data_IF_745384241577
#
_entry.id   IF_745384241577
#
_cell.length_a   1.000
_cell.length_b   1.000
_cell.length_c   1.000
_cell.angle_alpha   90.00
_cell.angle_beta   90.00
_cell.angle_gamma   90.00
#
_symmetry.space_group_name_H-M   'P 1'
#
loop_
_entity.id
_entity.type
_entity.pdbx_description
1 polymer ?
#
# COMPACT_ATOMS: atom_id res chain seq x y z
N UNK A 1 -13.73 -67.86 -35.18
CA UNK A 1 -13.86 -68.59 -36.55
C UNK A 1 -13.64 -67.46 -37.35
N UNK A 2 -12.41 -66.27 -37.70
CA UNK A 2 -11.36 -66.78 -38.20
C UNK A 2 -11.23 -67.68 -39.18
N UNK A 3 -10.33 -67.49 -40.12
CA UNK A 3 -8.64 -66.30 -40.64
C UNK A 3 -8.62 -65.93 -42.18
N UNK A 4 -8.40 -64.58 -42.49
CA UNK A 4 -7.47 -63.03 -41.87
C UNK A 4 -6.86 -62.34 -43.44
N UNK A 5 -6.41 -61.29 -42.75
CA UNK A 5 -5.24 -60.78 -43.77
C UNK A 5 -5.80 -60.30 -45.24
N UNK A 6 -4.94 -59.45 -45.58
CA UNK A 6 -3.37 -58.65 -45.32
C UNK A 6 -3.21 -57.26 -45.88
N UNK A 7 -2.30 -56.38 -45.35
CA UNK A 7 -1.60 -55.04 -45.64
C UNK A 7 -1.02 -54.85 -47.42
N UNK A 8 -0.93 -53.94 -48.09
CA UNK A 8 0.22 -53.01 -48.44
C UNK A 8 -0.22 -51.99 -48.85
N UNK A 9 0.61 -50.44 -48.68
CA UNK A 9 1.24 -49.40 -49.22
C UNK A 9 1.88 -49.39 -50.05
N UNK A 10 2.70 -48.73 -50.78
CA UNK A 10 2.27 -47.24 -50.73
C UNK A 10 2.13 -46.91 -52.49
N UNK A 11 1.98 -45.25 -52.75
CA UNK A 11 2.58 -44.59 -53.90
C UNK A 11 2.38 -43.07 -53.86
N UNK A 12 3.34 -42.07 -54.00
CA UNK A 12 3.47 -40.99 -54.39
C UNK A 12 3.55 -40.22 -55.48
N UNK A 13 2.88 -39.02 -56.06
CA UNK A 13 3.20 -38.00 -56.60
C UNK A 13 2.67 -38.06 -57.67
N UNK A 14 3.11 -37.07 -59.17
CA UNK A 14 2.36 -35.63 -58.62
C UNK A 14 1.50 -35.00 -59.31
N UNK A 15 0.92 -33.47 -59.30
CA UNK A 15 0.28 -32.94 -60.48
C UNK A 15 0.90 -31.12 -59.51
N UNK A 16 0.80 -30.60 -60.75
CA UNK A 16 1.28 -28.83 -60.74
C UNK A 16 0.54 -28.33 -61.71
N UNK A 17 0.53 -26.86 -62.32
CA UNK A 17 0.83 -25.57 -61.07
C UNK A 17 -0.09 -24.48 -61.75
N UNK A 18 -0.41 -23.45 -61.11
CA UNK A 18 -0.76 -21.97 -61.47
C UNK A 18 -1.32 -21.81 -62.40
N UNK A 19 -2.27 -20.84 -61.80
CA UNK A 19 -3.08 -19.55 -62.05
C UNK A 19 -2.97 -18.28 -61.38
N UNK A 20 -2.47 -17.17 -61.75
CA UNK A 20 -1.98 -15.93 -61.01
C UNK A 20 -2.77 -14.73 -61.26
N UNK A 21 -2.66 -13.74 -60.69
CA UNK A 21 -3.87 -12.84 -60.26
C UNK A 21 -4.21 -11.25 -60.50
N UNK A 22 -5.26 -10.95 -60.08
CA UNK A 22 -5.89 -9.24 -60.22
C UNK A 22 -6.25 -9.14 -59.44
N UNK A 23 -6.12 -7.69 -59.19
CA UNK A 23 -6.67 -6.75 -57.82
C UNK A 23 -8.18 -6.52 -56.98
N UNK A 24 -8.52 -5.69 -56.55
CA UNK A 24 -9.57 -5.30 -55.94
C UNK A 24 -10.61 -5.70 -54.95
N UNK A 25 -11.03 -5.90 -53.92
CA UNK A 25 -11.08 -4.39 -53.23
C UNK A 25 -11.42 -4.53 -51.74
N UNK A 26 -10.72 -4.18 -50.85
CA UNK A 26 -11.50 -3.64 -49.63
C UNK A 26 -11.77 -4.50 -48.38
N UNK A 27 -11.12 -5.34 -47.50
CA UNK A 27 -11.85 -5.50 -46.45
C UNK A 27 -10.91 -5.01 -45.07
N UNK A 28 -10.42 -4.21 -45.00
CA UNK A 28 -9.65 -3.43 -43.47
C UNK A 28 -10.59 -3.24 -42.27
N UNK A 29 -11.10 -4.38 -41.58
CA UNK A 29 -11.78 -3.86 -40.28
C UNK A 29 -11.99 -5.30 -39.77
N UNK A 30 -11.25 -4.97 -38.08
CA UNK A 30 -12.12 -6.22 -36.81
C UNK A 30 -11.16 -6.36 -36.09
N UNK A 31 -10.11 -5.82 -35.90
CA UNK A 31 -8.91 -6.54 -34.82
C UNK A 31 -9.00 -5.30 -33.74
N UNK A 32 -9.80 -5.91 -32.73
CA UNK A 32 -10.22 -5.26 -31.68
C UNK A 32 -9.64 -5.69 -30.33
N UNK A 33 -7.77 -5.31 -30.43
CA UNK A 33 -6.75 -5.39 -29.47
C UNK A 33 -7.40 -3.94 -28.71
N UNK A 34 -8.22 -4.31 -28.07
CA UNK A 34 -8.28 -3.07 -26.70
C UNK A 34 -7.02 -2.78 -25.95
N UNK A 35 -6.15 -1.97 -26.13
CA UNK A 35 -4.73 -1.63 -25.63
C UNK A 35 -5.74 -1.04 -24.03
N UNK A 36 -5.87 -1.91 -23.17
CA UNK A 36 -5.95 -0.79 -21.57
C UNK A 36 -4.50 0.34 -21.45
N UNK A 37 -5.41 1.28 -21.04
CA UNK A 37 -4.81 2.50 -20.77
C UNK A 37 -3.34 2.04 -19.77
N UNK A 38 -2.01 2.03 -19.86
CA UNK A 38 -0.74 2.18 -19.24
C UNK A 38 -1.30 2.89 -17.67
N UNK A 39 -1.61 1.97 -16.49
CA UNK A 39 -2.06 2.23 -15.15
C UNK A 39 -1.01 2.80 -14.15
N UNK A 40 -0.87 3.63 -13.75
CA UNK A 40 0.11 4.89 -12.63
C UNK A 40 -0.89 4.93 -11.45
N UNK A 41 0.24 3.86 -10.34
CA UNK A 41 -0.57 4.11 -8.92
C UNK A 41 -0.20 5.16 -7.94
N UNK A 42 -1.51 5.49 -7.24
CA UNK A 42 -1.05 6.34 -6.10
C UNK A 42 -1.13 4.87 -5.11
N UNK A 43 -0.08 5.02 -4.57
CA UNK A 43 -0.23 3.48 -3.80
C UNK A 43 -0.07 3.72 -1.58
N UNK A 44 -0.85 3.60 -1.18
CA UNK A 44 -0.84 3.58 0.23
C UNK A 44 -0.39 2.28 0.52
N UNK A 45 0.96 2.13 1.78
CA UNK A 45 1.55 1.29 2.21
C UNK A 45 1.40 1.46 3.42
N UNK A 46 0.58 0.41 4.59
CA UNK A 46 0.20 1.35 6.44
C UNK A 46 1.05 -0.13 7.11
N UNK A 47 1.89 0.35 7.57
CA UNK A 47 1.74 -0.35 8.75
C UNK A 47 1.57 -0.21 10.30
N UNK A 48 0.76 -1.66 9.99
CA UNK A 48 -0.45 -1.92 11.37
C UNK A 48 0.51 -1.74 12.75
N UNK A 49 1.54 -2.67 12.55
CA UNK A 49 2.47 -2.93 14.19
C UNK A 49 2.82 -1.47 14.69
N UNK A 50 3.65 -0.46 13.76
CA UNK A 50 4.01 0.88 14.05
C UNK A 50 3.15 1.81 14.75
N UNK A 51 2.30 2.34 13.71
CA UNK A 51 1.40 3.18 14.06
C UNK A 51 -0.03 2.74 15.37
N UNK A 52 -0.08 1.18 15.67
CA UNK A 52 -0.59 0.68 16.64
C UNK A 52 0.31 1.01 17.65
N UNK A 53 1.35 1.09 17.64
CA UNK A 53 2.81 1.52 18.73
C UNK A 53 2.52 2.53 18.97
N UNK A 54 2.68 3.74 17.88
CA UNK A 54 2.56 5.36 18.08
C UNK A 54 1.35 5.36 18.79
N UNK A 55 0.14 5.43 18.07
CA UNK A 55 -1.00 5.70 19.07
C UNK A 55 -1.09 5.28 20.64
N UNK A 56 -0.56 4.11 20.75
CA UNK A 56 -0.11 3.60 22.47
C UNK A 56 0.72 4.14 22.92
N UNK A 57 1.41 5.03 21.91
CA UNK A 57 2.57 5.81 22.84
C UNK A 57 1.68 6.88 23.61
N UNK A 58 0.69 7.80 22.53
CA UNK A 58 0.28 9.13 22.54
C UNK A 58 -0.84 8.79 23.65
N UNK A 59 -1.82 7.61 23.73
CA UNK A 59 -2.77 7.35 24.39
C UNK A 59 -2.29 6.73 26.11
N UNK A 60 -0.59 6.63 26.13
CA UNK A 60 0.08 5.98 27.19
C UNK A 60 -0.62 4.53 27.79
N UNK A 61 -1.33 3.93 26.52
CA UNK A 61 -1.96 2.34 27.03
C UNK A 61 -2.13 1.69 25.41
N UNK A 62 -1.97 0.38 25.12
CA UNK A 62 -3.11 -0.17 23.76
C UNK A 62 -4.24 0.79 23.70
N UNK A 63 -4.19 1.16 22.24
CA UNK A 63 -5.56 1.67 21.79
C UNK A 63 -6.85 0.55 21.74
N UNK A 64 -8.24 1.03 22.16
CA UNK A 64 -8.87 0.09 21.95
C UNK A 64 -9.64 0.74 20.44
N UNK A 65 -10.61 -0.40 19.75
CA UNK A 65 -11.21 -0.39 18.34
C UNK A 65 -12.06 0.85 17.86
N UNK A 66 -12.18 1.95 19.25
CA UNK A 66 -12.84 2.95 18.89
C UNK A 66 -11.76 4.24 18.50
N UNK A 67 -10.77 3.79 19.60
CA UNK A 67 -9.51 4.95 19.28
C UNK A 67 -8.85 5.07 18.11
N UNK A 68 -8.71 4.00 17.37
CA UNK A 68 -8.07 3.33 15.80
C UNK A 68 -8.55 4.15 14.94
N UNK A 69 -7.87 4.76 13.77
CA UNK A 69 -7.74 5.28 12.50
C UNK A 69 -8.75 4.48 11.65
N UNK A 70 -10.13 5.16 11.90
CA UNK A 70 -11.26 4.59 10.77
C UNK A 70 -10.61 5.02 8.86
N UNK A 71 -10.32 3.04 8.81
CA UNK A 71 -9.81 2.95 7.18
C UNK A 71 -11.24 3.63 5.92
N UNK A 72 -12.51 3.65 6.14
CA UNK A 72 -13.26 4.42 6.01
C UNK A 72 -13.06 5.67 5.54
N UNK A 73 -12.54 6.57 5.90
CA UNK A 73 -11.97 8.00 6.38
C UNK A 73 -10.91 7.71 5.45
N UNK A 74 -9.81 7.23 5.66
CA UNK A 74 -8.25 7.35 5.41
C UNK A 74 -8.53 6.81 3.63
N UNK A 75 -9.69 5.76 3.43
CA UNK A 75 -9.83 5.18 1.85
C UNK A 75 -10.37 6.60 1.01
N UNK A 76 -11.52 7.29 1.63
CA UNK A 76 -11.66 8.88 1.05
C UNK A 76 -10.73 10.03 0.81
N UNK A 77 -10.16 9.70 1.77
CA UNK A 77 -8.56 10.97 1.52
C UNK A 77 -7.66 10.52 0.59
N UNK A 78 -7.61 9.23 0.68
CA UNK A 78 -6.43 8.66 -0.90
C UNK A 78 -7.59 8.42 -1.92
N UNK A 79 -8.67 8.24 -1.95
CA UNK A 79 -9.51 8.74 -3.23
C UNK A 79 -9.08 10.09 -3.89
N UNK A 80 -9.35 11.04 -3.19
CA UNK A 80 -9.18 12.53 -2.88
C UNK A 80 -7.72 12.81 -3.59
N UNK A 81 -6.42 12.54 -2.89
CA UNK A 81 -5.53 12.35 -3.18
C UNK A 81 -5.00 11.74 -4.59
N UNK A 82 -5.53 11.12 -5.08
CA UNK A 82 -5.70 9.91 -6.50
C UNK A 82 -5.94 11.22 -7.52
N UNK A 83 -7.26 11.93 -7.14
CA UNK A 83 -7.76 12.51 -8.46
C UNK A 83 -6.91 14.00 -8.05
N UNK A 84 -6.33 14.29 -6.99
CA UNK A 84 -5.44 15.65 -7.17
C UNK A 84 -3.96 15.32 -7.85
N UNK A 85 -3.40 13.74 -7.86
CA UNK A 85 -2.46 13.50 -9.03
C UNK A 85 -2.66 13.32 -10.38
N UNK A 86 -3.96 12.59 -10.17
CA UNK A 86 -4.61 12.68 -11.69
C UNK A 86 -4.53 14.37 -12.52
N UNK A 87 -4.95 14.80 -11.72
CA UNK A 87 -5.08 16.22 -12.31
C UNK A 87 -4.07 16.71 -12.83
N UNK A 88 -2.66 16.86 -11.78
CA UNK A 88 -1.37 16.94 -12.08
C UNK A 88 -0.78 16.50 -13.58
N UNK A 89 -0.98 14.94 -13.14
CA UNK A 89 -0.23 14.30 -14.61
C UNK A 89 -1.28 14.37 -16.11
N UNK A 90 -2.22 14.85 -16.23
CA UNK A 90 -3.44 14.85 -16.98
C UNK A 90 -2.65 15.75 -18.07
N UNK A 91 -1.13 15.77 -18.37
CA UNK A 91 -0.56 15.73 -19.33
C UNK A 91 -0.65 15.23 -20.56
N UNK A 92 -0.57 13.41 -19.93
CA UNK A 92 -0.74 12.56 -20.76
C UNK A 92 -2.16 12.45 -20.43
N UNK A 93 -3.00 11.73 -21.42
CA UNK A 93 -4.02 11.46 -21.43
C UNK A 93 -4.20 10.39 -22.02
N UNK A 94 -3.22 9.38 -21.91
CA UNK A 94 -3.51 8.06 -22.19
C UNK A 94 -2.98 7.33 -20.73
N UNK A 95 -2.54 7.58 -19.99
CA UNK A 95 -2.08 7.06 -18.17
C UNK A 95 -3.86 7.53 -17.46
N UNK A 96 -3.83 5.97 -17.08
CA UNK A 96 -4.82 6.15 -16.00
C UNK A 96 -4.31 6.18 -14.92
N UNK A 97 -4.66 7.06 -13.91
CA UNK A 97 -4.30 7.00 -12.38
C UNK A 97 -5.01 6.47 -11.60
N UNK A 98 -4.46 5.07 -10.54
CA UNK A 98 -5.43 4.35 -9.93
C UNK A 98 -5.14 4.71 -8.69
N UNK A 99 -6.11 4.50 -7.11
CA UNK A 99 -5.74 3.94 -5.91
C UNK A 99 -5.34 2.66 -6.03
N UNK A 100 -4.34 2.32 -5.03
CA UNK A 100 -4.20 1.43 -4.50
C UNK A 100 -4.09 1.24 -2.98
N UNK A 101 -4.24 0.82 -1.77
CA UNK A 101 -3.89 0.53 -0.53
C UNK A 101 -3.95 -0.78 -0.09
N UNK A 102 -2.55 -0.94 1.00
CA UNK A 102 -2.17 -2.20 1.39
C UNK A 102 -2.21 -1.84 2.86
N UNK A 103 -2.57 -3.27 3.93
CA UNK A 103 -2.32 -3.04 5.15
C UNK A 103 -1.33 -4.35 5.48
N UNK A 104 -0.31 -3.74 5.64
CA UNK A 104 0.64 -4.10 6.02
C UNK A 104 0.41 -5.04 7.57
N UNK A 105 0.68 -6.29 8.31
CA UNK A 105 0.43 -6.81 9.95
C UNK A 105 1.19 -7.73 10.21
N UNK A 106 1.74 -8.20 11.46
CA UNK A 106 1.41 -9.35 11.81
C UNK A 106 0.02 -10.28 12.61
N UNK A 107 0.33 -11.26 12.79
CA UNK A 107 -0.79 -12.05 13.19
C UNK A 107 0.53 -13.33 14.46
N UNK A 108 0.09 -12.97 15.60
CA UNK A 108 0.79 -13.87 16.45
C UNK A 108 -0.36 -15.32 16.36
N UNK A 109 0.66 -16.46 17.13
CA UNK A 109 0.05 -17.76 17.33
C UNK A 109 -0.81 -17.33 18.38
N UNK A 110 -2.32 -18.15 17.84
CA UNK A 110 -3.40 -18.03 18.38
C UNK A 110 -4.38 -16.95 18.28
N UNK A 111 -3.95 -15.88 17.40
CA UNK A 111 -4.84 -14.46 17.29
C UNK A 111 -5.83 -14.89 16.07
N UNK A 112 -5.67 -15.22 15.39
CA UNK A 112 -6.02 -15.35 14.36
C UNK A 112 -7.92 -15.26 14.21
N UNK A 113 -8.92 -15.88 14.94
CA UNK A 113 -9.75 -15.42 15.02
C UNK A 113 -10.65 -14.26 15.69
N UNK A 114 -9.62 -13.49 16.63
CA UNK A 114 -9.91 -12.00 17.26
C UNK A 114 -9.52 -11.48 16.04
N UNK A 115 -8.34 -11.60 14.87
CA UNK A 115 -8.19 -10.67 13.98
C UNK A 115 -9.04 -10.86 12.52
N UNK A 116 -9.37 -12.00 12.23
CA UNK A 116 -10.12 -12.04 11.18
C UNK A 116 -11.39 -11.24 11.11
N UNK A 117 -12.19 -10.45 12.12
CA UNK A 117 -13.23 -9.58 11.96
C UNK A 117 -12.53 -8.15 11.04
N UNK A 118 -11.67 -7.86 11.63
CA UNK A 118 -10.50 -6.54 11.36
C UNK A 118 -10.05 -6.41 9.77
N UNK A 119 -9.46 -7.79 9.40
CA UNK A 119 -9.04 -7.97 8.05
C UNK A 119 -10.03 -8.13 7.03
N UNK A 120 -11.31 -8.87 7.51
CA UNK A 120 -12.59 -8.65 6.55
C UNK A 120 -13.18 -7.21 6.64
N UNK A 121 -13.13 -6.63 7.80
CA UNK A 121 -13.52 -5.18 7.54
C UNK A 121 -12.63 -4.36 6.78
N UNK A 122 -11.42 -4.41 6.51
CA UNK A 122 -10.27 -3.64 5.95
C UNK A 122 -10.43 -4.08 4.25
N UNK A 123 -10.26 -5.84 4.24
CA UNK A 123 -11.19 -6.24 2.63
C UNK A 123 -12.58 -5.45 2.09
N UNK A 124 -13.86 -5.30 3.34
CA UNK A 124 -14.82 -4.93 2.53
C UNK A 124 -14.48 -3.54 2.61
N UNK A 125 -13.69 -2.01 3.07
CA UNK A 125 -13.59 -0.88 2.31
C UNK A 125 -12.86 -1.18 1.30
N UNK A 126 -12.22 -2.19 0.67
CA UNK A 126 -11.11 -2.11 -0.75
C UNK A 126 -9.41 -2.66 -0.39
N UNK A 127 -9.20 -2.28 1.05
CA UNK A 127 -7.94 -2.54 1.42
C UNK A 127 -6.95 -3.92 1.07
N UNK A 128 -6.35 -4.02 0.56
CA UNK A 128 -5.37 -5.26 -0.01
C UNK A 128 -5.43 -5.79 1.83
N UNK A 129 -4.59 -6.44 2.45
CA UNK A 129 -4.13 -7.01 3.36
C UNK A 129 -3.16 -8.20 3.39
N UNK A 130 -1.63 -7.89 4.03
CA UNK A 130 -0.45 -8.54 4.01
C UNK A 130 -0.13 -9.30 5.27
N UNK A 131 -0.99 -10.23 5.55
CA UNK A 131 -0.42 -11.04 7.31
C UNK A 131 0.10 -12.20 7.23
N UNK A 132 1.53 -11.40 7.92
CA UNK A 132 2.94 -12.21 8.11
C UNK A 132 2.77 -13.03 9.33
N UNK A 133 2.18 -14.69 9.75
CA UNK A 133 2.63 -15.27 10.71
C UNK A 133 4.34 -14.54 11.39
N UNK A 134 3.81 -13.79 12.79
CA UNK A 134 5.21 -13.73 13.85
C UNK A 134 5.63 -14.92 14.58
N UNK A 135 6.51 -15.51 14.36
CA UNK A 135 7.42 -16.50 13.89
C UNK A 135 8.12 -16.38 16.03
N UNK A 136 8.76 -14.92 15.39
CA UNK A 136 10.14 -14.81 16.18
C UNK A 136 10.16 -13.52 16.63
N UNK A 137 11.02 -12.91 16.96
CA UNK A 137 11.14 -11.31 17.02
C UNK A 137 11.52 -10.63 15.69
N UNK A 138 12.02 -10.78 15.02
CA UNK A 138 13.03 -10.30 13.83
C UNK A 138 11.56 -11.06 12.51
N UNK A 139 10.43 -11.41 13.05
CA UNK A 139 9.50 -11.43 12.17
C UNK A 139 8.90 -10.11 11.81
N UNK A 140 9.52 -9.38 11.57
CA UNK A 140 8.91 -8.09 10.96
C UNK A 140 8.07 -7.78 9.55
N UNK A 141 7.35 -6.91 9.05
CA UNK A 141 6.79 -6.79 8.20
C UNK A 141 8.03 -5.21 7.09
N UNK A 142 8.99 -4.93 7.30
CA UNK A 142 9.47 -3.87 7.12
C UNK A 142 10.07 -4.32 5.62
N UNK A 143 10.57 -5.21 5.38
CA UNK A 143 11.06 -5.87 4.44
C UNK A 143 10.51 -5.94 2.89
N UNK A 144 8.79 -6.72 4.09
CA UNK A 144 7.67 -7.38 3.01
C UNK A 144 7.15 -5.75 2.15
N UNK A 145 6.91 -4.54 2.75
CA UNK A 145 6.38 -3.40 2.69
C UNK A 145 7.70 -3.10 1.52
N UNK A 146 8.89 -2.92 1.89
CA UNK A 146 9.89 -2.37 0.59
C UNK A 146 9.54 -3.06 -0.32
N UNK A 147 9.98 -4.67 -0.26
CA UNK A 147 9.69 -5.21 -1.49
C UNK A 147 8.13 -5.07 -2.54
N UNK A 148 6.95 -4.67 -1.76
CA UNK A 148 5.72 -4.23 -2.39
C UNK A 148 5.88 -2.76 -2.94
N UNK A 149 6.50 -1.94 -2.38
CA UNK A 149 6.96 -0.77 -2.82
C UNK A 149 7.95 -0.60 -4.45
N UNK A 150 9.02 -1.58 -4.04
CA UNK A 150 9.64 -1.72 -5.05
C UNK A 150 8.85 -2.16 -6.72
N UNK A 151 8.63 -3.30 -6.37
CA UNK A 151 7.34 -3.73 -7.53
C UNK A 151 6.52 -2.83 -7.60
N UNK A 152 6.07 -1.82 -7.10
CA UNK A 152 4.78 -0.76 -7.66
C UNK A 152 5.92 0.11 -8.44
N UNK A 153 6.67 0.38 -7.91
CA UNK A 153 7.46 1.03 -8.38
C UNK A 153 8.06 1.19 -9.97
N UNK A 154 8.47 -0.06 -9.99
CA UNK A 154 8.83 -0.52 -11.18
C UNK A 154 7.65 -1.11 -12.26
N UNK A 155 6.23 -1.46 -11.81
CA UNK A 155 4.99 -1.04 -12.75
C UNK A 155 4.60 0.45 -12.63
N UNK A 156 4.78 1.09 -12.35
CA UNK A 156 4.54 2.65 -12.22
C UNK A 156 3.79 3.31 -11.12
N UNK A 157 4.54 4.31 -10.20
CA UNK A 157 3.88 4.62 -9.36
C UNK A 157 3.51 5.90 -9.96
N UNK A 158 2.40 6.96 -9.50
CA UNK A 158 2.25 8.09 -9.94
C UNK A 158 2.16 8.89 -8.53
N UNK A 159 2.06 8.12 -7.06
CA UNK A 159 2.80 8.71 -6.21
C UNK A 159 2.51 7.66 -4.92
N UNK A 160 3.35 7.77 -4.00
CA UNK A 160 3.67 6.94 -2.55
C UNK A 160 3.19 7.31 -1.53
N UNK A 161 2.55 6.75 -0.93
CA UNK A 161 1.88 7.23 0.83
C UNK A 161 2.58 6.21 1.42
N UNK A 162 3.18 6.30 2.59
CA UNK A 162 3.80 5.27 3.45
C UNK A 162 3.49 5.63 5.04
N UNK A 163 2.73 4.81 5.61
CA UNK A 163 2.44 5.19 7.02
C UNK A 163 2.90 4.03 7.56
N UNK A 164 3.77 4.84 8.36
CA UNK A 164 4.98 4.51 9.20
C UNK A 164 5.51 5.83 10.12
N UNK A 165 5.80 5.16 11.07
CA UNK A 165 7.28 5.96 11.76
C UNK A 165 8.39 5.58 11.78
N UNK A 166 8.59 4.00 11.03
CA UNK A 166 10.09 4.12 10.72
C UNK A 166 10.96 4.38 10.10
N UNK A 167 11.84 5.55 10.49
CA UNK A 167 12.84 6.29 10.03
C UNK A 167 14.36 5.46 9.58
N UNK A 168 14.18 4.04 9.98
CA UNK A 168 15.73 3.11 9.74
C UNK A 168 15.24 2.68 8.44
N UNK A 169 13.91 1.83 8.42
CA UNK A 169 13.71 1.16 7.32
C UNK A 169 13.14 2.03 6.26
N UNK A 170 12.63 3.20 6.23
CA UNK A 170 11.88 3.76 5.00
C UNK A 170 12.61 5.12 4.52
N UNK A 171 13.07 5.91 5.60
CA UNK A 171 14.03 6.99 4.99
C UNK A 171 14.89 7.09 4.09
N UNK A 172 15.41 6.43 3.70
CA UNK A 172 16.68 6.07 2.49
C UNK A 172 15.76 5.97 1.51
N UNK A 173 15.23 4.85 1.63
CA UNK A 173 14.14 4.26 -0.07
C UNK A 173 13.32 5.42 -0.78
N UNK A 174 12.44 5.90 0.65
CA UNK A 174 11.28 6.81 0.19
C UNK A 174 12.37 8.10 -0.16
N UNK A 175 13.58 8.70 0.20
CA UNK A 175 14.04 9.70 -0.48
C UNK A 175 14.59 9.44 -1.93
N UNK A 176 15.26 8.49 -2.21
CA UNK A 176 15.68 7.83 -3.40
C UNK A 176 14.31 7.80 -4.36
N UNK A 177 13.20 7.25 -4.48
CA UNK A 177 11.92 7.73 -4.91
C UNK A 177 11.61 8.36 -5.23
N UNK A 178 11.55 9.67 -4.16
CA UNK A 178 11.27 11.12 -4.10
C UNK A 178 12.52 11.60 -4.82
N UNK A 179 13.57 11.46 -4.84
CA UNK A 179 14.81 12.35 -5.75
C UNK A 179 14.34 11.60 -7.42
N UNK A 180 13.43 10.14 -7.76
CA UNK A 180 13.53 9.71 -8.62
C UNK A 180 12.58 10.51 -9.42
N UNK A 181 11.59 11.64 -8.83
CA UNK A 181 10.79 12.63 -9.23
C UNK A 181 8.67 11.76 -9.21
N UNK A 182 8.76 10.91 -8.60
CA UNK A 182 7.83 10.20 -8.32
C UNK A 182 7.42 11.07 -6.33
N UNK A 183 6.32 11.53 -6.57
CA UNK A 183 5.88 12.38 -5.19
C UNK A 183 6.11 10.87 -3.73
N UNK A 184 6.37 11.83 -2.79
CA UNK A 184 6.24 11.05 -1.93
C UNK A 184 5.88 11.35 -0.34
N UNK A 185 4.92 10.80 0.11
CA UNK A 185 4.61 11.09 1.56
C UNK A 185 4.15 10.27 2.63
N UNK A 186 5.00 10.76 3.83
CA UNK A 186 4.72 10.17 4.62
C UNK A 186 3.36 10.21 5.92
N UNK A 187 2.37 9.09 6.52
CA UNK A 187 1.27 9.23 7.10
C UNK A 187 2.01 8.99 8.57
N UNK A 188 1.61 9.58 9.73
CA UNK A 188 2.18 9.34 10.91
C UNK A 188 1.86 10.22 11.84
N UNK A 189 2.12 10.20 13.19
CA UNK A 189 1.90 11.41 14.04
C UNK A 189 3.39 12.13 14.46
N UNK A 190 2.95 13.21 14.30
CA UNK A 190 4.03 13.75 14.21
C UNK A 190 5.74 13.82 15.38
N UNK A 191 5.08 13.09 16.79
CA UNK A 191 5.44 12.94 17.69
C UNK A 191 6.53 11.69 17.91
N UNK A 192 6.33 11.21 16.21
CA UNK A 192 7.22 9.93 16.19
C UNK A 192 7.54 10.02 15.06
N UNK A 193 6.86 10.84 13.78
CA UNK A 193 7.80 10.94 12.36
C UNK A 193 8.82 12.23 12.64
N UNK A 194 9.47 12.56 13.17
CA UNK A 194 10.66 12.97 13.34
C UNK A 194 11.42 13.35 12.39
N UNK A 195 11.79 11.91 11.58
CA UNK A 195 13.28 11.87 10.33
C UNK A 195 11.75 11.98 8.93
N UNK A 196 11.05 12.06 8.90
CA UNK A 196 10.26 12.57 7.77
C UNK A 196 9.57 13.90 7.57
N UNK A 197 9.59 14.76 8.83
CA UNK A 197 9.43 16.65 9.43
C UNK A 197 10.87 16.63 8.98
N UNK A 198 12.28 16.37 8.71
CA UNK A 198 13.51 16.71 8.70
C UNK A 198 14.13 16.14 7.12
N UNK A 199 12.53 15.64 6.63
CA UNK A 199 13.58 15.80 4.97
C UNK A 199 12.91 16.73 4.20
N UNK A 200 13.93 17.54 3.11
CA UNK A 200 13.63 18.37 2.55
C UNK A 200 12.81 17.54 1.09
N UNK A 201 12.97 16.14 1.12
CA UNK A 201 12.09 16.02 0.28
C UNK A 201 10.64 15.01 0.23
N UNK A 202 10.66 14.46 1.40
CA UNK A 202 9.80 13.82 1.57
C UNK A 202 8.38 14.70 2.16
N UNK A 203 6.98 14.65 1.85
CA UNK A 203 5.80 15.65 2.45
C UNK A 203 5.31 14.71 3.61
N UNK A 204 5.40 15.25 4.87
CA UNK A 204 4.73 14.85 6.02
C UNK A 204 3.24 15.13 6.09
N UNK A 205 2.26 14.53 6.65
CA UNK A 205 0.62 14.55 7.16
C UNK A 205 0.75 13.98 8.60
N UNK A 206 0.13 14.35 9.56
CA UNK A 206 -0.53 14.07 10.67
C UNK A 206 -2.05 13.15 10.14
N UNK A 207 -1.72 11.75 10.93
CA UNK A 207 -3.02 10.83 10.76
C UNK A 207 -4.34 11.56 11.36
N UNK A 208 -4.27 12.32 12.04
CA UNK A 208 -5.48 13.65 12.87
C UNK A 208 -5.74 14.22 11.92
N UNK A 209 -4.78 15.41 11.31
CA UNK A 209 -5.15 16.49 10.39
C UNK A 209 -5.98 15.80 8.52
N UNK A 210 -6.34 14.83 9.21
CA UNK A 210 -7.58 13.58 7.58
C UNK A 210 -8.51 13.56 8.28
N UNK A 211 -9.49 14.28 7.79
CA UNK A 211 -10.89 14.24 7.89
C UNK A 211 -11.61 13.29 8.55
N UNK A 212 -12.28 13.06 10.23
CA UNK A 212 -12.84 11.88 10.20
C UNK A 212 -11.85 10.89 10.56
N UNK A 213 -10.53 10.47 10.34
CA UNK A 213 -9.59 9.37 10.61
C UNK A 213 -10.06 8.73 12.37
N UNK A 214 -10.25 9.81 13.11
CA UNK A 214 -10.34 9.72 14.31
C UNK A 214 -11.82 10.29 14.89
N UNK A 215 -12.02 9.47 15.65
CA UNK A 215 -13.94 10.04 16.34
C UNK A 215 -13.85 11.45 17.32
N UNK A 216 -12.69 11.36 18.02
CA UNK A 216 -12.46 12.53 18.89
C UNK A 216 -10.40 12.61 18.42
N UNK A 217 -10.52 14.11 18.93
CA UNK A 217 -9.34 14.34 18.87
C UNK A 217 -8.34 13.41 19.75
N UNK A 218 -7.15 13.27 19.44
CA UNK A 218 -6.23 12.56 20.07
C UNK A 218 -6.02 13.05 21.60
N UNK A 219 -5.45 12.44 22.89
CA UNK A 219 -4.80 13.44 24.00
C UNK A 219 -3.69 13.90 23.99
N UNK A 220 -3.36 15.05 22.94
CA UNK A 220 -2.11 15.45 22.62
C UNK A 220 -1.81 16.82 23.69
N UNK A 221 -1.31 17.03 24.68
CA UNK A 221 -0.68 17.48 25.65
C UNK A 221 0.79 18.29 25.21
N UNK A 222 0.79 18.94 23.50
CA UNK A 222 2.32 19.78 23.18
C UNK A 222 2.38 20.92 24.39
N UNK A 223 3.50 20.88 24.34
CA UNK A 223 4.21 22.52 25.22
C UNK A 223 4.12 23.39 24.13
N UNK A 224 3.93 23.51 23.42
CA UNK A 224 3.44 24.39 22.06
C UNK A 224 2.00 24.77 21.92
N UNK A 225 0.93 24.26 22.94
CA UNK A 225 -0.54 24.28 22.54
C UNK A 225 -0.87 23.93 24.50
N UNK A 226 0.10 24.38 25.32
CA UNK A 226 -0.17 24.59 26.92
C UNK A 226 -1.47 25.81 26.92
N UNK A 227 -2.45 25.57 27.91
CA UNK A 227 -3.72 26.51 28.19
C UNK A 227 -2.93 27.21 29.05
N UNK A 228 -3.57 28.69 29.36
CA UNK A 228 -3.05 29.98 30.17
C UNK A 228 -2.55 29.16 31.34
N UNK A 229 -3.51 28.59 31.56
CA UNK A 229 -3.47 27.89 33.59
C UNK A 229 -2.65 26.98 33.18
N UNK A 230 -2.41 26.40 32.38
CA UNK A 230 -0.67 25.10 32.48
C UNK A 230 -1.86 23.94 32.40
N UNK A 231 -0.97 22.69 31.98
CA UNK A 231 -1.69 21.39 31.85
C UNK A 231 -0.81 20.53 33.12
N UNK A 232 -1.33 19.87 32.89
CA UNK A 232 -0.49 18.37 33.62
C UNK A 232 0.07 17.72 32.83
N UNK A 233 1.09 17.15 32.17
CA UNK A 233 1.20 15.95 31.79
C UNK A 233 1.87 14.99 32.51
N UNK A 234 0.93 13.55 32.01
CA UNK A 234 0.61 12.52 32.22
C UNK A 234 2.04 11.91 32.22
N UNK A 235 2.42 10.93 32.93
CA UNK A 235 3.54 10.46 32.44
C UNK A 235 3.56 9.21 31.60
N UNK A 236 4.02 9.19 30.51
CA UNK A 236 3.68 7.96 29.58
C UNK A 236 3.76 6.70 29.82
N UNK A 237 4.55 6.27 30.69
CA UNK A 237 4.87 5.20 31.74
C UNK A 237 4.68 5.35 33.12
N UNK A 238 4.38 4.48 34.06
CA UNK A 238 5.03 4.25 34.97
C UNK A 238 6.18 4.09 35.69
N UNK A 239 6.52 4.74 36.92
CA UNK A 239 7.90 5.07 37.04
C UNK A 239 8.30 3.21 37.75
N UNK A 240 8.22 2.44 38.07
CA UNK A 240 7.82 0.95 37.89
C UNK A 240 8.25 0.32 36.93
N UNK A 241 7.69 0.91 35.36
CA UNK A 241 8.73 0.51 34.53
C UNK A 241 10.22 0.09 34.23
N UNK A 242 11.12 1.17 35.17
CA UNK A 242 12.42 0.98 34.92
C UNK A 242 13.06 -0.12 35.51
N UNK A 243 11.90 -0.68 36.86
CA UNK A 243 12.56 -1.84 37.11
C UNK A 243 13.00 -2.88 36.08
N UNK A 244 12.11 -3.07 35.38
CA UNK A 244 11.86 -3.79 34.35
C UNK A 244 13.12 -4.42 33.28
N UNK A 245 13.29 -3.05 33.21
CA UNK A 245 15.12 -3.16 32.00
C UNK A 245 15.84 -4.06 33.18
N UNK A 246 16.15 -4.98 32.51
CA UNK A 246 17.27 -6.03 33.43
C UNK A 246 18.34 -6.36 32.37
N UNK A 247 19.41 -5.71 32.41
CA UNK A 247 20.77 -6.48 31.58
C UNK A 247 21.10 -7.59 31.33
#
# INVERSE_FOLDING_TARGET
>A
MSLTEEVTTPTSEPLAPTAAPVLAEDVAQGGLTGFSPPVARVLLVWDAPNLDMGLGSILGRRPTGQERPRFDALGRWLLTRTAEVAAATASDPEIRVEPEATVFTNIAAGSAEVVRPWVDALRNVGFAVFAKPKIDEDSDVDRDMLEHIELRYQEGLAALVVASADGQAFRQPLEEIARGGTPVQVLGFREHASWALASDTLEFVDLEDIPGVFREPLPRIGLDSLPEQGAWLQPFRPLSSLLTSRI
#
